data_IF_542163040412
#
_entry.id   IF_542163040412
#
_cell.length_a   1.000
_cell.length_b   1.000
_cell.length_c   1.000
_cell.angle_alpha   90.00
_cell.angle_beta   90.00
_cell.angle_gamma   90.00
#
_symmetry.space_group_name_H-M   'P 1'
#
loop_
_entity.id
_entity.type
_entity.pdbx_description
1 polymer ?
#
# COMPACT_ATOMS: atom_id res chain seq x y z
N UNK A 1 13.06 -5.57 -1.37
CA UNK A 1 12.37 -6.09 -1.00
C UNK A 1 11.09 -4.95 -1.60
N UNK A 2 9.92 -5.67 -2.27
CA UNK A 2 8.63 -4.69 -2.58
C UNK A 2 8.31 -3.80 -0.85
N UNK A 3 8.20 -4.09 -0.08
CA UNK A 3 7.85 -3.93 0.96
C UNK A 3 8.86 -3.07 1.54
N UNK A 4 10.03 -2.81 1.16
CA UNK A 4 11.33 -1.93 1.41
C UNK A 4 10.92 -0.34 0.33
N UNK A 5 10.53 -0.77 -0.54
CA UNK A 5 10.25 0.27 -1.58
C UNK A 5 8.85 0.50 -1.36
N UNK A 6 8.35 0.17 -0.80
CA UNK A 6 6.77 1.02 -0.53
C UNK A 6 6.88 1.51 0.74
N UNK A 7 7.89 1.30 1.87
CA UNK A 7 7.93 2.56 2.91
C UNK A 7 8.56 3.40 2.60
N UNK A 8 9.92 3.12 1.37
CA UNK A 8 10.99 4.31 1.20
C UNK A 8 9.48 5.65 0.14
N UNK A 9 9.03 4.75 -0.94
CA UNK A 9 8.30 5.49 -1.42
C UNK A 9 6.73 6.74 -0.39
N UNK A 10 6.17 5.34 0.46
CA UNK A 10 4.77 6.47 1.64
C UNK A 10 5.78 7.25 2.83
N UNK A 11 6.96 6.57 3.30
CA UNK A 11 7.26 7.91 3.82
C UNK A 11 8.39 9.13 3.44
N UNK A 12 8.76 8.57 2.55
CA UNK A 12 10.08 9.60 2.32
C UNK A 12 9.53 10.78 0.56
N UNK A 13 8.72 9.96 0.28
CA UNK A 13 8.48 10.73 -0.97
C UNK A 13 6.69 11.30 -0.92
N UNK A 14 5.95 10.73 0.08
CA UNK A 14 5.00 11.40 0.16
C UNK A 14 4.48 11.41 1.71
N UNK A 15 5.09 11.53 2.90
CA UNK A 15 5.10 11.83 4.17
C UNK A 15 4.32 11.08 5.04
N UNK A 16 3.81 9.89 4.58
CA UNK A 16 2.40 8.97 5.19
C UNK A 16 3.35 8.78 6.53
N UNK A 17 2.69 8.68 7.84
CA UNK A 17 3.27 8.23 8.66
C UNK A 17 3.10 6.38 8.78
N UNK A 18 3.80 6.05 9.86
CA UNK A 18 3.91 4.69 10.18
C UNK A 18 2.98 3.54 10.31
N UNK A 19 1.66 4.11 10.78
CA UNK A 19 0.77 3.80 10.93
C UNK A 19 0.34 3.01 9.22
N UNK A 20 -0.20 4.22 8.01
CA UNK A 20 -0.45 4.17 7.40
C UNK A 20 0.26 3.24 6.54
N UNK A 21 1.69 2.78 6.54
CA UNK A 21 3.05 2.02 5.90
C UNK A 21 2.53 0.70 6.65
N UNK A 22 1.95 0.90 7.92
CA UNK A 22 2.26 -0.76 9.13
C UNK A 22 0.63 -1.18 7.99
N UNK A 23 -0.48 -0.56 7.66
CA UNK A 23 -1.49 -0.81 6.90
C UNK A 23 -1.34 -1.69 5.69
N UNK A 24 -0.37 -0.78 5.16
CA UNK A 24 -0.29 -1.15 3.26
C UNK A 24 0.42 -2.64 3.27
N UNK A 25 1.84 -2.77 4.29
CA UNK A 25 2.02 -4.09 4.74
C UNK A 25 1.10 -5.26 4.78
N UNK A 26 0.11 -4.88 6.17
CA UNK A 26 -0.64 -6.16 5.93
C UNK A 26 -1.31 -6.19 5.36
N UNK A 27 -1.85 -5.21 4.15
CA UNK A 27 -2.93 -5.68 3.09
C UNK A 27 -1.67 -6.32 1.84
N UNK A 28 -0.63 -5.91 1.61
CA UNK A 28 0.10 -7.01 0.82
C UNK A 28 0.05 -8.24 1.11
N UNK A 29 0.22 -8.84 2.51
CA UNK A 29 0.80 -9.91 3.35
C UNK A 29 -0.80 -10.77 2.81
N UNK A 30 -1.76 -9.82 2.95
CA UNK A 30 -3.10 -10.70 3.12
C UNK A 30 -3.04 -11.04 1.64
N UNK A 31 -2.90 -10.62 0.75
CA UNK A 31 -2.88 -10.66 -1.00
C UNK A 31 -2.16 -12.34 -1.15
N UNK A 32 -0.51 -11.62 -0.61
CA UNK A 32 0.69 -12.94 -0.39
C UNK A 32 0.21 -14.34 0.24
N UNK A 33 -1.04 -14.52 1.38
CA UNK A 33 -1.61 -15.23 2.30
C UNK A 33 -2.53 -16.22 1.41
N UNK A 34 -3.19 -15.55 0.46
CA UNK A 34 -4.45 -16.05 -0.21
C UNK A 34 -4.05 -16.29 -1.52
N UNK A 35 -3.06 -16.10 -1.71
CA UNK A 35 -2.15 -16.60 -3.17
C UNK A 35 -2.65 -15.87 -4.43
N UNK A 36 -2.89 -14.35 -3.78
CA UNK A 36 -3.22 -13.59 -4.90
C UNK A 36 -1.53 -12.60 -5.77
N UNK A 37 -0.82 -12.90 -5.42
CA UNK A 37 -0.02 -12.35 -6.06
C UNK A 37 1.15 -13.12 -6.89
N UNK A 38 1.68 -12.73 -7.81
CA UNK A 38 2.27 -13.83 -8.83
C UNK A 38 3.47 -12.25 -9.30
N UNK A 39 4.33 -12.65 -10.18
CA UNK A 39 5.18 -12.33 -10.57
C UNK A 39 5.54 -10.87 -11.79
N UNK A 40 3.58 -10.69 -12.56
CA UNK A 40 3.27 -9.80 -13.21
C UNK A 40 2.65 -8.89 -12.30
N UNK A 41 1.96 -9.51 -11.40
CA UNK A 41 0.73 -8.75 -10.81
C UNK A 41 1.30 -7.88 -9.61
N UNK A 42 2.33 -8.43 -8.95
CA UNK A 42 3.14 -7.65 -7.43
C UNK A 42 3.26 -6.78 -7.16
N UNK A 43 3.78 -6.07 -8.28
CA UNK A 43 3.34 -4.27 -8.37
C UNK A 43 2.83 -3.53 -8.19
N UNK A 44 1.68 -4.30 -8.77
CA UNK A 44 0.30 -3.38 -9.15
C UNK A 44 -0.36 -3.71 -7.51
N UNK A 45 -0.53 -4.91 -6.93
CA UNK A 45 -0.58 -4.64 -5.60
C UNK A 45 0.08 -4.04 -4.71
N UNK A 46 1.20 -3.90 -4.56
CA UNK A 46 2.28 -3.19 -4.07
C UNK A 46 1.79 -2.05 -4.49
N UNK A 47 1.25 -1.05 -4.85
CA UNK A 47 1.33 0.00 -5.32
C UNK A 47 -0.53 0.11 -4.59
N UNK A 48 -1.42 -0.68 -5.14
CA UNK A 48 -3.05 -0.71 -5.00
C UNK A 48 -3.08 -0.69 -3.19
N UNK A 49 -2.36 -1.48 -2.87
CA UNK A 49 -2.34 -1.54 -1.32
C UNK A 49 -1.37 -0.43 -0.35
N UNK A 50 -0.77 0.37 -0.95
CA UNK A 50 -0.42 1.77 -0.34
C UNK A 50 -1.67 2.59 -0.80
N UNK A 51 -1.74 2.70 -1.89
CA UNK A 51 -3.10 3.27 -2.41
C UNK A 51 -4.17 3.79 -1.37
N UNK A 52 -4.69 2.52 -1.11
CA UNK A 52 -5.64 2.06 -0.42
C UNK A 52 -5.89 2.31 1.21
N UNK A 53 -3.95 2.33 1.63
CA UNK A 53 -3.74 2.50 2.90
C UNK A 53 -4.05 3.94 2.87
N UNK A 54 -3.03 4.66 2.18
CA UNK A 54 -3.43 6.28 2.09
C UNK A 54 -4.33 6.78 2.17
N UNK A 55 -5.41 6.11 1.61
CA UNK A 55 -6.86 6.63 0.94
C UNK A 55 -7.96 6.36 2.03
N UNK A 56 -7.69 5.28 3.34
CA UNK A 56 -8.29 5.04 4.99
C UNK A 56 -7.57 5.71 5.77
N UNK A 57 -6.49 5.75 5.93
CA UNK A 57 -5.44 6.15 7.15
C UNK A 57 -5.15 7.35 6.70
N UNK A 58 -5.26 8.28 5.82
CA UNK A 58 -5.10 9.58 6.17
C UNK A 58 -6.42 10.21 5.41
N UNK A 59 -6.40 11.40 5.60
CA UNK A 59 -7.46 12.35 5.18
C UNK A 59 -7.12 13.33 3.83
N UNK A 60 -6.80 12.34 2.82
CA UNK A 60 -6.36 12.35 1.53
C UNK A 60 -6.83 13.29 0.54
N UNK A 61 -6.70 14.47 0.41
CA UNK A 61 -7.21 15.61 -0.45
C UNK A 61 -6.85 15.05 -2.21
N UNK A 62 -7.87 15.25 -3.08
CA UNK A 62 -7.59 15.38 -4.44
C UNK A 62 -6.17 15.48 -5.29
N UNK A 63 -5.39 16.42 -4.74
CA UNK A 63 -4.22 16.46 -5.37
C UNK A 63 -3.30 15.55 -4.58
N UNK A 64 -3.46 14.88 -3.65
CA UNK A 64 -2.29 14.44 -2.85
C UNK A 64 -2.44 12.77 -3.35
N UNK A 65 -3.46 12.86 -3.62
CA UNK A 65 -3.93 11.28 -4.21
C UNK A 65 -3.60 11.16 -5.51
N UNK A 66 -3.69 12.16 -6.62
CA UNK A 66 -2.90 12.36 -7.67
C UNK A 66 -1.21 12.26 -7.80
N UNK A 67 -0.73 13.01 -6.63
CA UNK A 67 1.15 12.88 -6.17
C UNK A 67 0.99 11.83 -5.94
N UNK A 68 0.40 10.85 -5.55
CA UNK A 68 0.66 9.62 -4.88
C UNK A 68 0.51 8.61 -5.99
N UNK A 69 -0.74 8.62 -6.97
CA UNK A 69 -0.30 7.76 -7.86
C UNK A 69 0.91 8.16 -8.60
N UNK A 70 1.26 9.28 -9.41
CA UNK A 70 2.11 9.74 -10.10
C UNK A 70 3.85 9.21 -9.59
N UNK A 71 4.03 9.15 -8.18
CA UNK A 71 4.88 8.29 -7.54
C UNK A 71 5.16 7.06 -7.12
N UNK A 72 3.94 6.40 -7.43
CA UNK A 72 3.46 5.10 -7.59
C UNK A 72 3.93 4.59 -9.31
N UNK A 73 3.46 5.25 -10.12
CA UNK A 73 4.03 4.92 -11.50
C UNK A 73 5.50 4.76 -11.82
N UNK A 74 6.24 6.12 -11.29
CA UNK A 74 7.30 6.14 -11.55
C UNK A 74 8.41 5.00 -10.51
N UNK A 75 8.41 4.71 -9.35
CA UNK A 75 8.75 3.97 -8.55
C UNK A 75 8.89 3.02 -9.08
N UNK A 76 7.56 2.07 -8.78
CA UNK A 76 7.78 0.54 -9.38
C UNK A 76 7.03 0.10 -10.95
N UNK A 77 7.57 1.53 -11.60
CA UNK A 77 7.06 1.43 -13.58
C UNK A 77 6.39 0.86 -13.96
N UNK A 78 4.38 1.06 -12.97
CA UNK A 78 3.58 1.04 -13.48
C UNK A 78 2.99 1.41 -14.63
N UNK A 79 1.94 1.52 -15.39
CA UNK A 79 0.81 2.02 -15.63
C UNK A 79 -0.60 2.72 -14.80
N UNK A 80 -0.61 3.89 -15.03
CA UNK A 80 -1.51 4.49 -14.63
C UNK A 80 -2.91 3.94 -14.66
N UNK A 81 -3.45 3.78 -15.53
CA UNK A 81 -4.37 2.87 -15.88
C UNK A 81 -4.38 1.61 -15.19
N UNK A 82 -3.68 1.04 -15.32
CA UNK A 82 -3.59 -0.42 -15.03
C UNK A 82 -3.59 -0.63 -13.35
N UNK A 83 -2.64 0.61 -12.77
CA UNK A 83 -3.07 0.96 -11.26
C UNK A 83 -4.29 1.16 -10.64
N UNK A 84 -5.10 2.46 -11.11
CA UNK A 84 -6.25 2.44 -10.73
C UNK A 84 -7.40 1.43 -11.39
N UNK A 85 -7.29 0.32 -12.06
CA UNK A 85 -8.02 -0.75 -12.62
C UNK A 85 -7.68 -1.69 -11.47
N UNK A 86 -6.82 -1.78 -11.03
CA UNK A 86 -6.43 -2.48 -9.93
C UNK A 86 -6.21 -2.55 -8.76
N UNK A 87 -7.05 -1.55 -8.18
CA UNK A 87 -7.66 -0.73 -7.10
C UNK A 87 -8.45 -1.49 -6.67
N UNK A 88 -9.61 -1.86 -7.50
CA UNK A 88 -11.07 -2.63 -6.97
C UNK A 88 -10.93 -4.15 -7.10
N UNK A 89 -10.01 -4.92 -8.11
CA UNK A 89 -9.72 -5.78 -7.58
C UNK A 89 -8.90 -6.27 -6.40
N UNK A 90 -7.97 -5.48 -6.07
CA UNK A 90 -7.28 -5.91 -4.51
C UNK A 90 -7.80 -5.51 -3.56
N UNK A 91 -9.26 -4.23 -3.45
CA UNK A 91 -10.48 -3.87 -2.28
C UNK A 91 -11.11 -5.40 -2.34
N UNK A 92 -11.15 -6.09 -3.74
CA UNK A 92 -12.17 -7.26 -3.71
C UNK A 92 -11.47 -8.82 -2.71
N UNK A 93 -10.08 -8.84 -3.25
CA UNK A 93 -9.00 -9.97 -2.74
C UNK A 93 -9.39 -9.36 -1.28
N UNK A 94 -9.14 -8.35 -0.77
CA UNK A 94 -9.16 -8.35 0.58
C UNK A 94 -10.79 -7.98 1.37
N UNK A 95 -11.27 -8.16 0.60
CA UNK A 95 -13.02 -8.93 1.46
C UNK A 95 -13.29 -7.83 1.68
N UNK A 96 -13.06 -5.90 1.06
CA UNK A 96 -13.24 -5.12 1.65
C UNK A 96 -13.00 -5.26 2.76
N UNK A 97 -12.18 -5.64 3.76
CA UNK A 97 -11.69 -5.59 4.69
C UNK A 97 -11.20 -4.75 5.15
N UNK A 98 -10.54 -3.02 4.86
CA UNK A 98 -9.76 -1.93 5.19
C UNK A 98 -9.28 -2.15 6.52
N UNK A 99 -11.03 -1.80 7.55
CA UNK A 99 -10.42 -1.93 8.67
C UNK A 99 -9.88 -2.90 9.49
N UNK A 100 -8.31 -3.19 9.84
CA UNK A 100 -7.69 -3.71 10.27
C UNK A 100 -7.70 -3.83 11.57
N UNK A 101 -7.64 -5.11 12.78
CA UNK A 101 -7.40 -5.41 13.91
C UNK A 101 -6.00 -5.00 14.25
N UNK A 102 -5.76 -3.96 15.51
CA UNK A 102 -4.67 -4.04 15.83
C UNK A 102 -3.49 -4.52 16.30
N UNK A 103 -4.05 -6.11 16.58
CA UNK A 103 -2.84 -7.23 16.63
C UNK A 103 -2.08 -7.62 15.10
N UNK A 104 -2.76 -7.29 14.24
CA UNK A 104 -2.57 -7.52 12.79
C UNK A 104 -1.22 -6.32 12.32
N UNK A 105 -1.77 -4.96 12.86
CA UNK A 105 -0.86 -3.91 12.25
C UNK A 105 0.26 -3.70 13.01
N UNK A 106 0.49 -3.67 14.57
CA UNK A 106 1.20 -3.24 15.69
C UNK A 106 2.09 -3.77 15.85
N UNK A 107 2.73 -5.21 14.90
CA UNK A 107 4.03 -5.71 14.61
C UNK A 107 4.71 -5.31 13.76
N UNK A 108 3.85 -4.62 12.60
CA UNK A 108 4.55 -4.03 11.88
C UNK A 108 4.94 -2.33 11.78
N UNK A 109 4.08 -1.54 12.81
CA UNK A 109 4.19 0.20 12.92
C UNK A 109 5.15 -0.03 14.27
N UNK A 110 5.23 -0.85 14.92
CA UNK A 110 6.73 -1.36 15.75
C UNK A 110 8.20 -1.22 15.33
N UNK A 111 8.06 -2.48 14.25
CA UNK A 111 9.12 -2.77 13.42
C UNK A 111 9.51 -1.20 12.23
N UNK A 112 8.64 -0.31 12.15
CA UNK A 112 8.81 0.60 11.52
C UNK A 112 9.55 2.16 12.77
N UNK A 113 8.77 2.14 13.69
CA UNK A 113 8.95 3.15 14.19
C UNK A 113 10.77 2.73 14.81
N UNK A 114 11.01 1.38 15.36
CA UNK A 114 11.96 0.97 16.13
C UNK A 114 13.33 1.47 14.00
N UNK A 115 13.21 1.08 13.32
CA UNK A 115 13.89 1.09 12.34
C UNK A 115 14.16 2.25 11.39
N UNK A 116 12.92 3.80 12.13
CA UNK A 116 12.70 4.82 11.56
C UNK A 116 14.15 5.79 11.26
#
# INVERSE_FOLDING_TARGET
SLKREMRKLAQEECGFEEPTVAMAFVYFEKLALKGKLNKQNRKLCAGACVLLAAKIGSDLRKHEVKHLIDKLEERFRLNRRELIAFEFPVLVALEFALHLPEHEVMPHYRRLVQNS
#
